data_IF_346870422754
#
_entry.id   IF_346870422754
#
_cell.length_a   1.000
_cell.length_b   1.000
_cell.length_c   1.000
_cell.angle_alpha   90.00
_cell.angle_beta   90.00
_cell.angle_gamma   90.00
#
_symmetry.space_group_name_H-M   'P 1'
#
loop_
_entity.id
_entity.type
_entity.pdbx_description
1 polymer ?
#
# COMPACT_ATOMS: atom_id res chain seq x y z
N UNK A 1 32.13 0.66 71.98
CA UNK A 1 32.00 0.34 70.61
C UNK A 1 30.55 0.33 70.19
N UNK A 2 30.27 0.90 69.13
CA UNK A 2 29.27 1.69 68.10
C UNK A 2 28.57 1.16 67.01
N UNK A 3 28.32 0.07 66.96
CA UNK A 3 28.25 -0.49 65.72
C UNK A 3 27.15 0.82 64.65
N UNK A 4 27.75 0.92 63.52
CA UNK A 4 27.12 1.69 62.60
C UNK A 4 26.34 0.65 61.36
N UNK A 5 25.09 0.92 61.56
CA UNK A 5 24.26 0.19 60.38
C UNK A 5 24.07 0.95 59.20
N UNK A 6 24.83 0.28 58.14
CA UNK A 6 25.02 1.02 57.13
C UNK A 6 23.58 0.57 56.44
N UNK A 7 22.58 1.17 56.29
CA UNK A 7 20.84 0.68 55.62
C UNK A 7 20.99 0.87 54.06
N UNK A 8 21.81 -0.11 53.33
CA UNK A 8 21.54 -0.23 51.96
C UNK A 8 20.30 0.03 50.96
N UNK A 9 20.16 0.68 50.54
CA UNK A 9 18.67 1.06 49.76
C UNK A 9 18.54 0.86 48.48
N UNK A 10 17.84 -0.44 47.93
CA UNK A 10 17.99 -0.96 46.95
C UNK A 10 17.05 0.28 45.76
N UNK A 11 17.84 1.02 45.16
CA UNK A 11 17.56 1.49 44.12
C UNK A 11 16.90 0.70 42.78
N UNK A 12 15.54 0.59 42.91
CA UNK A 12 14.55 0.18 42.06
C UNK A 12 14.44 0.79 40.79
N UNK A 13 15.42 0.76 39.83
CA UNK A 13 15.29 1.57 38.56
C UNK A 13 14.12 0.67 37.87
N UNK A 14 13.44 1.24 37.86
CA UNK A 14 11.96 0.96 36.70
C UNK A 14 12.31 1.14 35.81
N UNK A 15 12.85 0.08 34.92
CA UNK A 15 12.92 0.20 33.24
C UNK A 15 11.72 0.50 32.43
N UNK A 16 11.12 1.34 32.10
CA UNK A 16 9.93 1.51 31.95
C UNK A 16 9.98 1.43 29.83
N UNK A 17 9.55 0.20 29.57
CA UNK A 17 10.15 -0.19 27.93
C UNK A 17 8.78 0.92 27.45
N UNK A 18 9.57 1.76 26.40
CA UNK A 18 8.25 2.23 25.54
C UNK A 18 7.45 1.32 24.66
N UNK A 19 6.89 0.60 24.96
CA UNK A 19 6.06 -0.11 23.69
C UNK A 19 5.71 1.29 22.86
N UNK A 20 6.78 1.60 21.82
CA UNK A 20 6.58 1.82 20.40
C UNK A 20 5.57 1.24 19.36
N UNK A 21 4.15 1.27 19.86
CA UNK A 21 3.31 0.94 18.09
C UNK A 21 4.21 0.94 17.08
N UNK A 22 4.73 -0.43 17.06
CA UNK A 22 4.83 -0.12 15.02
C UNK A 22 4.17 -0.38 14.63
N UNK A 23 4.84 1.11 13.58
CA UNK A 23 3.82 1.65 12.17
C UNK A 23 4.13 0.57 11.21
N UNK A 24 3.53 0.74 10.53
CA UNK A 24 3.12 0.20 8.86
C UNK A 24 4.24 0.35 8.40
N UNK A 25 4.88 -0.99 7.54
CA UNK A 25 6.27 -0.42 6.28
C UNK A 25 5.72 0.20 5.55
N UNK A 26 6.20 1.25 4.50
CA UNK A 26 6.11 2.29 3.74
C UNK A 26 7.45 1.81 2.21
N UNK A 27 6.80 0.54 1.82
CA UNK A 27 7.85 0.43 0.32
C UNK A 27 7.68 1.67 -0.59
N UNK A 28 8.30 2.61 -1.25
CA UNK A 28 8.13 3.58 -2.22
C UNK A 28 8.53 3.33 -3.79
N UNK A 29 7.60 3.88 -4.45
CA UNK A 29 8.30 4.04 -6.07
C UNK A 29 8.17 2.91 -6.63
N UNK A 30 7.31 1.71 -6.22
CA UNK A 30 7.71 0.21 -6.74
C UNK A 30 7.15 0.75 -8.06
N UNK A 31 7.79 -0.27 -9.27
CA UNK A 31 7.59 0.07 -10.65
C UNK A 31 6.35 -1.22 -10.89
N UNK A 32 5.13 -0.74 -11.42
CA UNK A 32 4.14 -1.71 -11.51
C UNK A 32 4.30 -1.71 -13.55
N UNK A 33 4.36 -0.78 -14.21
CA UNK A 33 4.75 -0.65 -15.66
C UNK A 33 5.51 0.30 -15.80
N UNK A 34 6.17 0.09 -17.29
CA UNK A 34 6.66 0.92 -18.35
C UNK A 34 6.61 0.73 -19.71
N UNK A 35 5.73 1.88 -20.41
CA UNK A 35 5.40 1.43 -21.41
C UNK A 35 5.37 3.56 -21.65
N UNK A 36 5.32 3.87 -22.88
CA UNK A 36 5.24 5.16 -23.69
C UNK A 36 6.40 6.01 -23.44
N UNK A 37 7.52 5.91 -22.44
CA UNK A 37 9.07 6.39 -22.17
C UNK A 37 8.39 6.71 -20.69
N UNK A 38 7.40 6.01 -19.97
CA UNK A 38 7.15 6.60 -18.21
C UNK A 38 7.28 5.01 -17.95
N UNK A 39 7.33 5.91 -16.52
CA UNK A 39 7.71 4.48 -15.40
C UNK A 39 6.05 4.90 -14.71
N UNK A 40 5.10 4.09 -14.04
CA UNK A 40 3.74 4.28 -13.39
C UNK A 40 4.19 3.28 -12.20
N UNK A 41 4.56 3.98 -11.15
CA UNK A 41 4.81 3.58 -9.49
C UNK A 41 3.25 3.44 -8.68
N UNK A 42 3.72 2.97 -7.53
CA UNK A 42 2.84 2.66 -5.88
C UNK A 42 4.02 2.97 -5.15
N UNK A 43 2.79 3.26 -4.24
CA UNK A 43 3.80 2.80 -2.82
C UNK A 43 3.08 1.77 -2.10
N UNK A 44 3.76 0.99 -1.32
CA UNK A 44 3.29 -0.57 -0.67
C UNK A 44 3.29 -0.30 1.02
N UNK A 45 1.99 0.13 1.36
CA UNK A 45 2.34 0.19 2.86
C UNK A 45 1.95 -1.30 3.15
N UNK A 46 3.14 -1.82 4.03
CA UNK A 46 2.82 -3.35 4.88
C UNK A 46 2.20 -3.10 6.17
N UNK A 47 1.39 -4.07 6.72
CA UNK A 47 0.93 -3.98 8.22
C UNK A 47 1.75 -4.84 9.16
N UNK A 48 1.96 -4.35 10.45
CA UNK A 48 2.66 -5.22 10.97
C UNK A 48 1.68 -6.61 11.07
N UNK A 49 0.96 -6.80 11.16
CA UNK A 49 0.38 -8.23 11.16
C UNK A 49 -0.38 -8.41 10.13
N UNK A 50 -0.15 -8.84 8.67
CA UNK A 50 -1.07 -9.37 7.39
C UNK A 50 -1.93 -9.70 7.99
N UNK A 51 -3.03 -9.78 7.16
CA UNK A 51 -4.51 -10.29 7.38
C UNK A 51 -4.57 -11.63 6.06
N UNK A 52 -3.58 -11.10 5.30
CA UNK A 52 -3.35 -12.10 3.84
C UNK A 52 -4.26 -11.43 2.78
N UNK A 53 -4.75 -9.90 3.15
CA UNK A 53 -5.87 -9.65 2.13
C UNK A 53 -4.77 -8.03 1.59
N UNK A 54 -5.27 -8.27 0.36
CA UNK A 54 -4.50 -6.39 -0.11
C UNK A 54 -5.34 -5.92 -0.95
N UNK A 55 -5.34 -4.57 -0.64
CA UNK A 55 -5.85 -3.45 -1.45
C UNK A 55 -5.49 -3.07 -2.65
N UNK A 56 -6.02 -2.34 -2.97
CA UNK A 56 -5.42 -1.51 -4.65
C UNK A 56 -6.14 -0.64 -4.40
N UNK A 57 -5.43 0.58 -4.04
CA UNK A 57 -5.95 2.09 -3.73
C UNK A 57 -5.45 2.74 -4.85
N UNK A 58 -6.68 3.60 -5.86
CA UNK A 58 -6.24 4.18 -6.79
C UNK A 58 -6.50 5.63 -6.25
N UNK A 59 -4.84 6.54 -6.73
CA UNK A 59 -4.50 7.77 -6.43
C UNK A 59 -5.65 8.40 -7.76
N UNK A 60 -6.86 9.25 -7.54
CA UNK A 60 -7.68 10.30 -8.32
C UNK A 60 -8.08 10.91 -8.40
N UNK A 61 -8.23 11.98 -8.58
CA UNK A 61 -8.96 13.48 -8.80
C UNK A 61 -9.05 13.84 -10.16
N UNK A 62 -10.42 13.85 -10.87
CA UNK A 62 -10.74 14.15 -11.87
C UNK A 62 -10.17 13.23 -13.33
N UNK A 63 -9.78 12.46 -13.08
CA UNK A 63 -8.31 11.67 -13.97
C UNK A 63 -7.21 11.95 -13.73
N UNK A 64 -6.79 12.73 -12.71
CA UNK A 64 -5.23 13.31 -12.35
C UNK A 64 -4.64 12.44 -11.25
N UNK A 65 -3.26 12.02 -11.34
CA UNK A 65 -2.63 11.27 -10.56
C UNK A 65 -1.52 11.98 -10.35
N UNK A 66 -0.95 11.87 -8.94
CA UNK A 66 0.52 12.15 -8.15
C UNK A 66 0.64 11.56 -7.26
N UNK A 67 1.54 11.93 -6.77
CA UNK A 67 2.07 11.40 -5.40
C UNK A 67 1.98 11.71 -4.13
N UNK A 68 1.41 13.16 -4.41
CA UNK A 68 1.26 14.14 -2.66
C UNK A 68 -0.08 13.66 -2.67
N UNK A 69 -0.98 12.90 -3.63
CA UNK A 69 -2.25 11.86 -3.11
C UNK A 69 -2.31 10.86 -2.01
N UNK A 70 -1.40 10.15 -2.11
CA UNK A 70 -0.55 9.51 -1.61
C UNK A 70 -0.90 8.95 -0.30
N UNK A 71 -1.68 8.03 -0.06
CA UNK A 71 -1.66 8.04 2.00
C UNK A 71 -2.52 6.73 1.76
N UNK A 72 -2.16 5.67 2.72
CA UNK A 72 -2.76 4.05 3.11
C UNK A 72 -4.23 3.79 3.19
N UNK A 73 -5.16 5.12 3.41
CA UNK A 73 -6.56 4.97 3.89
C UNK A 73 -6.48 4.23 5.21
N UNK A 74 -5.74 4.32 5.96
CA UNK A 74 -5.91 3.54 7.27
C UNK A 74 -5.93 2.44 7.39
N UNK A 75 -6.18 1.40 6.45
CA UNK A 75 -6.17 -0.28 6.12
C UNK A 75 -5.03 -0.89 6.72
N UNK A 76 -3.77 -0.80 6.44
CA UNK A 76 -2.91 -1.31 7.03
C UNK A 76 -2.98 -1.35 8.66
N UNK A 77 -3.66 -0.67 9.44
CA UNK A 77 -3.89 -0.68 11.08
C UNK A 77 -4.80 -1.86 10.85
N UNK A 78 -5.94 -2.37 10.36
CA UNK A 78 -6.34 -3.66 10.11
C UNK A 78 -6.16 -4.58 9.56
N UNK A 79 -4.87 -5.04 9.50
CA UNK A 79 -4.05 -5.81 8.93
C UNK A 79 -3.95 -6.05 7.01
N UNK A 80 -4.28 -4.77 6.49
CA UNK A 80 -4.32 -5.02 4.85
C UNK A 80 -3.28 -4.63 4.41
N UNK A 81 -2.89 -5.27 3.74
CA UNK A 81 -1.53 -4.52 2.88
C UNK A 81 -2.03 -3.56 1.88
N UNK A 82 -1.85 -2.13 1.82
CA UNK A 82 -2.10 -1.27 0.91
C UNK A 82 -1.06 -1.01 -0.17
N UNK A 83 -1.56 -1.25 -1.68
CA UNK A 83 -0.77 -0.73 -2.85
C UNK A 83 -1.73 0.05 -3.30
N UNK A 84 -0.90 1.64 -3.22
CA UNK A 84 -1.53 2.71 -3.68
C UNK A 84 -0.64 3.64 -4.80
N UNK A 85 -1.75 3.23 -5.28
CA UNK A 85 -1.12 3.21 -6.86
C UNK A 85 -1.35 4.92 -7.97
N UNK A 86 -0.10 5.01 -8.32
CA UNK A 86 -0.17 6.64 -9.24
C UNK A 86 -0.15 6.04 -10.52
N UNK A 87 -1.27 6.74 -11.66
CA UNK A 87 -1.89 6.52 -12.72
C UNK A 87 -1.52 7.74 -13.82
N UNK A 88 -1.45 7.20 -14.91
CA UNK A 88 -1.07 8.25 -16.24
C UNK A 88 -1.99 9.32 -15.98
N UNK A 89 -1.78 10.10 -15.93
CA UNK A 89 -2.63 11.57 -15.79
C UNK A 89 -3.43 12.41 -17.08
N UNK A 90 -4.72 12.94 -17.15
CA UNK A 90 -5.13 13.51 -18.11
C UNK A 90 -4.65 14.53 -18.52
N UNK A 91 -4.08 15.64 -19.64
CA UNK A 91 -4.84 14.50 -21.27
C UNK A 91 -3.48 14.08 -21.88
N UNK A 92 -2.53 13.75 -21.32
CA UNK A 92 -1.42 12.79 -21.86
C UNK A 92 -1.81 11.46 -21.85
N UNK A 93 -2.72 11.17 -20.61
CA UNK A 93 -3.42 9.58 -20.96
C UNK A 93 -4.53 9.77 -20.87
N UNK A 94 -5.66 8.47 -21.76
CA UNK A 94 -7.13 8.66 -21.80
C UNK A 94 -7.48 7.62 -21.25
N UNK A 95 -8.69 7.82 -20.44
CA UNK A 95 -9.23 6.97 -19.47
C UNK A 95 -9.31 5.64 -20.21
N UNK A 96 -9.09 4.98 -21.00
CA UNK A 96 -8.83 3.69 -21.34
C UNK A 96 -7.44 3.29 -21.32
N UNK A 97 -7.09 4.05 -21.46
CA UNK A 97 -5.03 3.86 -21.33
C UNK A 97 -5.03 3.58 -19.84
N UNK A 98 -5.74 4.84 -18.90
CA UNK A 98 -5.48 4.67 -17.65
C UNK A 98 -5.98 3.11 -16.86
N UNK A 99 -7.08 2.99 -17.95
CA UNK A 99 -7.66 1.70 -16.95
C UNK A 99 -6.66 0.61 -17.21
N UNK A 100 -6.10 0.59 -18.24
CA UNK A 100 -5.17 -0.57 -18.93
C UNK A 100 -3.81 -1.00 -18.01
N UNK A 101 -3.63 0.37 -17.82
CA UNK A 101 -2.63 0.68 -16.70
C UNK A 101 -3.15 0.03 -14.92
N UNK A 102 -4.06 0.09 -15.11
CA UNK A 102 -4.28 -0.14 -13.34
C UNK A 102 -4.72 -1.90 -13.59
N UNK A 103 -4.94 -2.04 -14.90
CA UNK A 103 -5.34 -3.99 -14.62
C UNK A 103 -3.66 -4.35 -14.82
N UNK A 104 -2.84 -3.45 -15.13
CA UNK A 104 -1.20 -4.09 -15.06
C UNK A 104 -1.39 -4.03 -13.40
N UNK A 105 -1.64 -2.78 -12.68
CA UNK A 105 -1.41 -2.72 -11.61
C UNK A 105 -2.28 -4.09 -10.54
N UNK A 106 -2.93 -4.25 -10.72
CA UNK A 106 -3.64 -5.38 -10.33
C UNK A 106 -2.87 -6.58 -10.63
N UNK A 107 -2.57 -6.88 -11.90
CA UNK A 107 -1.50 -8.27 -12.01
C UNK A 107 -0.49 -7.94 -11.16
N UNK A 108 -0.01 -7.28 -11.22
CA UNK A 108 1.27 -6.78 -10.37
C UNK A 108 0.72 -7.49 -8.99
N UNK A 109 0.26 -7.13 -8.54
CA UNK A 109 -0.64 -7.25 -7.12
C UNK A 109 -0.74 -8.90 -6.97
N UNK A 110 -1.96 -9.57 -7.89
CA UNK A 110 -1.50 -10.74 -8.27
C UNK A 110 -0.44 -11.77 -8.48
N UNK A 111 0.66 -11.11 -8.90
CA UNK A 111 2.43 -11.70 -9.46
C UNK A 111 3.11 -11.86 -8.30
N UNK A 112 3.32 -10.66 -7.31
CA UNK A 112 3.76 -10.27 -6.76
C UNK A 112 3.44 -10.70 -4.80
N UNK A 113 2.28 -10.38 -5.25
CA UNK A 113 1.33 -10.03 -3.64
C UNK A 113 1.67 -11.24 -2.59
N UNK A 114 2.15 -12.25 -2.80
CA UNK A 114 2.83 -13.01 -1.49
C UNK A 114 4.05 -12.33 -1.17
N UNK A 115 5.31 -11.32 -2.11
CA UNK A 115 6.25 -11.00 -1.60
C UNK A 115 5.89 -9.71 -0.31
N UNK A 116 4.30 -9.13 -0.47
CA UNK A 116 4.09 -8.50 0.76
C UNK A 116 2.82 -8.79 1.54
N UNK A 117 2.87 -10.24 1.60
CA UNK A 117 2.19 -10.84 2.93
C UNK A 117 0.74 -10.99 2.45
N UNK A 118 0.17 -11.07 0.67
CA UNK A 118 -0.98 -10.85 -0.06
C UNK A 118 -1.05 -12.29 -0.41
N UNK A 119 -2.44 -13.10 -0.33
CA UNK A 119 -2.52 -13.91 -1.25
C UNK A 119 -3.62 -13.41 -2.19
N UNK A 120 -2.50 -14.00 -3.36
CA UNK A 120 -3.42 -13.16 -4.43
C UNK A 120 -4.90 -13.40 -5.05
N UNK A 121 -5.45 -14.39 -4.29
CA UNK A 121 -7.18 -14.28 -4.79
C UNK A 121 -7.87 -13.47 -3.63
N UNK A 122 -7.42 -12.82 -2.80
CA UNK A 122 -7.56 -11.68 -1.73
C UNK A 122 -7.30 -10.33 -1.98
N UNK A 123 -7.49 -9.46 -3.46
CA UNK A 123 -7.03 -8.49 -3.77
C UNK A 123 -8.61 -8.04 -3.80
N UNK A 124 -8.77 -6.71 -2.85
CA UNK A 124 -10.17 -5.52 -3.19
C UNK A 124 -9.49 -4.60 -4.43
N UNK A 125 -10.44 -3.56 -4.77
CA UNK A 125 -10.43 -2.38 -5.02
C UNK A 125 -11.05 -1.33 -4.34
N UNK A 126 -10.47 0.05 -4.31
CA UNK A 126 -11.03 1.30 -4.10
C UNK A 126 -10.45 2.40 -4.37
N UNK A 127 -11.21 3.54 -4.30
CA UNK A 127 -10.29 4.71 -4.86
C UNK A 127 -11.85 5.69 -4.65
N UNK A 128 -12.00 6.78 -4.39
CA UNK A 128 -12.38 8.17 -4.13
C UNK A 128 -12.63 8.87 -5.20
N UNK A 129 -13.79 9.08 -5.99
CA UNK A 129 -14.08 10.35 -7.09
C UNK A 129 -14.13 9.40 -8.35
N UNK A 130 -12.74 10.20 -9.06
CA UNK A 130 -12.27 9.68 -10.74
C UNK A 130 -11.74 7.98 -10.29
N UNK A 131 -10.71 8.08 -8.68
CA UNK A 131 -10.72 6.60 -8.42
C UNK A 131 -11.69 5.42 -8.20
N UNK A 132 -12.69 6.11 -7.62
CA UNK A 132 -13.84 5.36 -7.61
C UNK A 132 -14.17 4.65 -8.94
N UNK A 133 -14.91 5.75 -9.82
CA UNK A 133 -15.04 5.23 -11.46
C UNK A 133 -14.05 4.18 -12.06
N UNK A 134 -12.67 4.47 -11.49
CA UNK A 134 -11.52 3.63 -12.13
C UNK A 134 -11.64 2.35 -11.58
N UNK A 135 -12.18 2.23 -10.23
CA UNK A 135 -12.17 0.93 -9.40
C UNK A 135 -13.83 0.47 -9.61
N UNK A 136 -14.75 1.17 -10.44
CA UNK A 136 -15.73 0.43 -10.86
C UNK A 136 -15.05 -0.45 -12.54
N UNK A 137 -14.60 0.33 -13.15
CA UNK A 137 -14.16 -0.31 -14.19
C UNK A 137 -13.34 -1.45 -14.29
N UNK A 138 -12.30 -1.46 -13.39
CA UNK A 138 -11.84 -2.88 -13.06
C UNK A 138 -12.43 -3.42 -13.03
N UNK A 139 -13.68 -3.46 -11.95
CA UNK A 139 -14.61 -4.54 -11.63
C UNK A 139 -15.34 -5.06 -12.79
N UNK A 140 -16.06 -3.44 -13.46
CA UNK A 140 -16.94 -4.35 -14.82
C UNK A 140 -16.58 -4.92 -16.22
N UNK A 141 -15.21 -4.87 -16.48
CA UNK A 141 -14.63 -4.69 -17.51
C UNK A 141 -12.95 -5.62 -17.59
N UNK A 142 -12.83 -5.83 -16.48
CA UNK A 142 -11.57 -6.80 -16.08
C UNK A 142 -11.68 -8.03 -17.10
N UNK A 143 -10.54 -8.36 -17.64
CA UNK A 143 -10.45 -9.80 -18.84
C UNK A 143 -8.82 -10.11 -18.30
N UNK A 144 -9.08 -10.95 -19.06
CA UNK A 144 -7.67 -12.25 -18.54
C UNK A 144 -6.23 -11.43 -18.77
N UNK A 145 -6.42 -10.17 -19.82
CA UNK A 145 -5.16 -9.16 -19.85
C UNK A 145 -4.64 -9.67 -20.88
N UNK A 146 -3.44 -9.16 -21.65
CA UNK A 146 -2.47 -10.00 -22.13
C UNK A 146 -0.91 -10.26 -21.02
N UNK A 147 -0.93 -11.69 -21.51
CA UNK A 147 0.35 -12.39 -20.54
C UNK A 147 1.40 -11.81 -20.71
N UNK A 148 1.55 -10.97 -21.92
CA UNK A 148 2.97 -10.53 -22.40
C UNK A 148 2.81 -9.04 -21.96
N UNK A 149 1.84 -8.18 -21.39
CA UNK A 149 1.74 -6.74 -20.86
C UNK A 149 2.18 -6.56 -19.29
N UNK A 150 2.80 -7.63 -18.73
CA UNK A 150 4.07 -7.62 -17.59
C UNK A 150 5.05 -6.72 -17.36
#
# INVERSE_FOLDING_TARGET
MKRLLLHLCPCLVLITASLHAQEPERIRDVIYTKHDGVALTMDVFKPVKPNGAGIIKIVSGGWKSNHNGINDGGWPKSGYTTFVVVHGTQPRFQVEEIVADLNRAVRFGRAHGSDYGVDPQKLGVTGSSAGGHLSLMLATRGGPGDAKAA
#
